data_IF_302286742104
#
_entry.id   IF_302286742104
#
_cell.length_a   1.000
_cell.length_b   1.000
_cell.length_c   1.000
_cell.angle_alpha   90.00
_cell.angle_beta   90.00
_cell.angle_gamma   90.00
#
_symmetry.space_group_name_H-M   'P 1'
#
loop_
_entity.id
_entity.type
_entity.pdbx_description
1 polymer ?
#
# COMPACT_ATOMS: atom_id res chain seq x y z
N UNK A 1 -8.13 5.54 -7.83
CA UNK A 1 -8.02 4.85 -7.21
C UNK A 1 -6.21 4.37 -7.26
N UNK A 2 -5.53 3.39 -6.05
CA UNK A 2 -4.38 3.00 -6.49
C UNK A 2 -4.73 1.98 -5.21
N UNK A 3 -3.99 1.28 -5.52
CA UNK A 3 -4.33 0.11 -4.97
C UNK A 3 -2.64 -0.98 -4.58
N UNK A 4 -1.93 -0.76 -3.19
CA UNK A 4 -1.14 -1.27 -2.91
C UNK A 4 -1.09 -2.73 -2.21
N UNK A 5 -1.20 -4.11 -2.90
CA UNK A 5 -0.82 -5.26 -2.61
C UNK A 5 0.30 -5.72 -2.16
N UNK A 6 -0.13 -6.28 -0.86
CA UNK A 6 1.28 -6.25 0.15
C UNK A 6 1.28 -7.58 0.83
N UNK A 7 2.06 -7.85 1.29
CA UNK A 7 2.51 -9.02 2.36
C UNK A 7 3.22 -9.26 3.54
N UNK A 8 3.41 -9.61 4.49
CA UNK A 8 4.12 -9.61 5.99
C UNK A 8 5.39 -10.02 5.32
N UNK A 9 5.74 -11.16 4.81
CA UNK A 9 7.02 -11.70 3.63
C UNK A 9 7.46 -11.13 3.06
N UNK A 10 6.70 -9.82 2.35
CA UNK A 10 7.35 -9.48 1.24
C UNK A 10 8.43 -7.72 1.73
N UNK A 11 10.17 -8.51 1.46
CA UNK A 11 10.90 -7.58 1.34
C UNK A 11 10.85 -6.43 1.29
N UNK A 12 10.72 -6.03 -0.40
CA UNK A 12 10.32 -4.74 -1.08
C UNK A 12 9.40 -4.04 -0.68
N UNK A 13 8.06 -4.95 -0.28
CA UNK A 13 6.66 -4.09 -0.14
C UNK A 13 7.30 -3.38 1.26
N UNK A 14 7.96 -4.11 2.10
CA UNK A 14 8.11 -2.70 3.61
C UNK A 14 8.74 -1.53 3.11
N UNK A 15 9.57 -1.30 1.71
CA UNK A 15 10.29 -0.23 1.49
C UNK A 15 9.64 0.62 0.86
N UNK A 16 8.28 -0.12 -0.36
CA UNK A 16 7.18 1.01 -0.72
C UNK A 16 6.50 1.86 0.42
N UNK A 17 5.90 0.82 1.55
CA UNK A 17 5.11 1.27 2.38
C UNK A 17 5.03 2.72 2.90
N UNK A 18 6.49 3.21 3.35
CA UNK A 18 6.13 5.09 3.64
C UNK A 18 6.28 6.32 2.15
N UNK A 19 6.76 5.72 1.04
CA UNK A 19 6.57 6.24 0.03
C UNK A 19 4.96 6.24 -0.61
N UNK A 20 3.87 4.98 0.00
CA UNK A 20 2.62 4.98 -0.39
C UNK A 20 2.18 5.64 0.58
N UNK A 21 2.76 5.73 1.59
CA UNK A 21 1.61 6.85 2.45
C UNK A 21 1.53 8.18 2.46
N UNK A 22 3.20 8.77 2.00
CA UNK A 22 3.35 10.16 1.55
C UNK A 22 2.61 10.50 0.48
N UNK A 23 2.31 9.75 -0.63
CA UNK A 23 1.54 9.80 -1.28
C UNK A 23 -0.22 9.68 -1.83
N UNK A 24 -0.33 9.02 -0.02
CA UNK A 24 -2.04 9.35 0.04
C UNK A 24 -2.41 10.58 0.74
N UNK A 25 -1.13 11.14 1.36
CA UNK A 25 -1.64 12.21 1.85
C UNK A 25 -1.47 13.36 0.99
N UNK A 26 -0.58 13.41 0.34
CA UNK A 26 -0.11 14.48 -0.75
C UNK A 26 -1.17 14.29 -1.92
N UNK A 27 -1.84 13.04 -2.91
CA UNK A 27 -2.77 13.03 -3.95
C UNK A 27 -4.21 13.06 -3.12
N UNK A 28 -4.68 14.10 -2.55
CA UNK A 28 -6.06 13.70 -1.50
C UNK A 28 -7.13 13.51 -3.17
N UNK A 29 -7.22 13.78 -4.04
CA UNK A 29 -8.19 13.58 -5.43
C UNK A 29 -8.06 11.65 -5.44
N UNK A 30 -7.07 11.39 -4.82
CA UNK A 30 -7.07 9.96 -5.70
C UNK A 30 -7.34 9.41 -4.20
N UNK A 31 -8.04 8.16 -4.44
CA UNK A 31 -8.11 6.57 -3.20
C UNK A 31 -7.22 6.03 -3.03
N UNK A 32 -6.64 5.91 -1.93
CA UNK A 32 -5.44 5.14 -1.79
C UNK A 32 -6.03 3.69 -0.57
N UNK A 33 -5.80 2.48 -1.32
CA UNK A 33 -6.39 1.07 -0.26
C UNK A 33 -5.13 0.12 -0.40
N UNK A 34 -4.94 -0.28 0.95
CA UNK A 34 -4.15 -1.35 1.08
C UNK A 34 -4.79 -3.00 1.08
N UNK A 35 -4.32 -3.76 0.94
CA UNK A 35 -4.62 -4.75 0.65
C UNK A 35 -3.55 -5.79 1.17
N UNK A 36 -3.21 -7.30 1.94
CA UNK A 36 -2.95 -7.78 2.64
C UNK A 36 -3.09 -9.01 1.80
N UNK A 37 -2.70 -9.71 0.88
CA UNK A 37 -2.65 -11.06 0.32
C UNK A 37 -2.77 -12.27 1.15
N UNK A 38 -2.20 -12.06 2.56
CA UNK A 38 -2.43 -13.12 3.58
C UNK A 38 -3.77 -13.53 3.82
N UNK A 39 -4.60 -11.90 4.06
CA UNK A 39 -5.78 -12.11 4.75
C UNK A 39 -7.20 -12.59 4.04
N UNK A 40 -6.48 -12.67 2.61
CA UNK A 40 -7.75 -13.22 1.08
C UNK A 40 -7.63 -14.42 1.45
N UNK A 41 -7.54 -15.11 3.16
CA UNK A 41 -7.57 -16.75 2.64
C UNK A 41 -9.05 -16.89 3.09
#
# INVERSE_FOLDING_TARGET
VVVDFTASWCGPCRFMAPLFAEWARKFVDAIFLKVDVDELR
#
